data_IF_229408767467
#
_entry.id   IF_229408767467
#
_cell.length_a   1.000
_cell.length_b   1.000
_cell.length_c   1.000
_cell.angle_alpha   90.00
_cell.angle_beta   90.00
_cell.angle_gamma   90.00
#
_symmetry.space_group_name_H-M   'P 1'
#
loop_
_entity.id
_entity.type
_entity.pdbx_description
1 polymer ?
#
# COMPACT_ATOMS: atom_id res chain seq x y z
N UNK A 1 -26.62 -28.85 -2.55
CA UNK A 1 -26.19 -28.11 -4.15
C UNK A 1 -27.02 -26.89 -3.89
N UNK A 2 -25.58 -25.86 -3.41
CA UNK A 2 -26.36 -24.09 -3.25
C UNK A 2 -26.65 -23.84 -4.96
N UNK A 3 -27.31 -23.47 -5.55
CA UNK A 3 -27.67 -22.85 -6.57
C UNK A 3 -26.93 -21.18 -6.22
N UNK A 4 -25.92 -20.72 -6.08
CA UNK A 4 -25.64 -19.39 -5.91
C UNK A 4 -26.03 -18.57 -7.03
N UNK A 5 -26.74 -17.69 -6.75
CA UNK A 5 -27.01 -16.04 -7.13
C UNK A 5 -26.65 -15.66 -8.72
N UNK A 6 -27.84 -15.20 -10.10
CA UNK A 6 -27.34 -15.41 -10.91
C UNK A 6 -27.13 -13.53 -11.42
N UNK A 7 -26.61 -12.91 -10.60
CA UNK A 7 -25.80 -12.10 -10.03
C UNK A 7 -24.82 -11.70 -11.11
N UNK A 8 -23.89 -11.72 -12.20
CA UNK A 8 -22.85 -11.93 -12.96
C UNK A 8 -21.50 -12.30 -11.86
N UNK A 9 -20.86 -13.88 -11.77
CA UNK A 9 -19.41 -13.68 -11.10
C UNK A 9 -18.92 -12.57 -11.19
N UNK A 10 -17.88 -11.77 -9.88
CA UNK A 10 -17.66 -10.24 -10.60
C UNK A 10 -16.26 -10.52 -11.35
N UNK A 11 -15.46 -11.66 -11.92
CA UNK A 11 -14.98 -12.24 -12.41
C UNK A 11 -15.11 -12.23 -14.05
N UNK A 12 -16.71 -12.16 -14.35
CA UNK A 12 -17.32 -12.25 -15.79
C UNK A 12 -17.70 -11.23 -15.62
N UNK A 13 -18.25 -10.77 -15.09
CA UNK A 13 -19.25 -8.53 -15.43
C UNK A 13 -17.67 -8.13 -15.57
N UNK A 14 -16.24 -8.29 -15.25
CA UNK A 14 -14.91 -7.14 -15.53
C UNK A 14 -14.29 -7.92 -16.46
N UNK A 15 -14.33 -9.14 -17.01
CA UNK A 15 -13.88 -9.86 -18.36
C UNK A 15 -13.25 -9.27 -19.40
N UNK A 16 -13.93 -8.13 -19.79
CA UNK A 16 -13.78 -7.46 -20.42
C UNK A 16 -12.40 -5.86 -20.81
N UNK A 17 -12.52 -5.67 -19.33
CA UNK A 17 -11.99 -4.84 -18.98
C UNK A 17 -10.30 -5.00 -19.39
N UNK A 18 -10.00 -5.89 -18.61
CA UNK A 18 -8.31 -6.01 -19.01
C UNK A 18 -7.86 -7.57 -19.75
N UNK A 19 -7.78 -8.10 -20.64
CA UNK A 19 -7.15 -9.41 -21.11
C UNK A 19 -5.80 -9.74 -20.13
N UNK A 20 -5.13 -9.01 -20.44
CA UNK A 20 -3.85 -9.45 -19.35
C UNK A 20 -4.69 -9.97 -17.89
N UNK A 21 -4.79 -8.81 -17.55
CA UNK A 21 -5.12 -9.65 -15.79
C UNK A 21 -5.95 -10.43 -16.20
N UNK A 22 -6.53 -11.70 -17.25
CA UNK A 22 -6.72 -12.57 -16.78
C UNK A 22 -5.97 -13.36 -17.57
N UNK A 23 -5.59 -13.56 -17.80
CA UNK A 23 -4.12 -14.77 -18.78
C UNK A 23 -3.26 -14.67 -17.79
N UNK A 24 -2.81 -13.24 -16.61
CA UNK A 24 -2.19 -13.47 -15.30
C UNK A 24 -2.86 -14.22 -13.83
N UNK A 25 -4.05 -14.54 -14.54
CA UNK A 25 -4.79 -14.95 -13.26
C UNK A 25 -4.94 -16.50 -13.57
N UNK A 26 -4.86 -17.40 -15.10
CA UNK A 26 -4.91 -18.43 -15.16
C UNK A 26 -3.71 -18.95 -15.28
N UNK A 27 -2.53 -18.13 -15.62
CA UNK A 27 -1.21 -18.51 -15.23
C UNK A 27 -0.68 -18.55 -13.56
N UNK A 28 -1.27 -17.95 -12.58
CA UNK A 28 -1.29 -17.45 -11.34
C UNK A 28 -0.41 -18.48 -10.50
N UNK A 29 -0.76 -19.66 -11.13
CA UNK A 29 0.51 -20.63 -10.38
C UNK A 29 1.58 -20.53 -10.68
N UNK A 30 2.26 -20.15 -11.91
CA UNK A 30 3.09 -20.31 -12.41
C UNK A 30 3.92 -18.64 -11.82
N UNK A 31 3.30 -17.47 -11.40
CA UNK A 31 3.70 -16.49 -11.17
C UNK A 31 5.03 -16.15 -10.32
N UNK A 32 6.25 -15.59 -10.79
CA UNK A 32 7.34 -15.49 -10.31
C UNK A 32 7.20 -15.60 -8.29
N UNK A 33 7.53 -15.87 -7.79
CA UNK A 33 7.71 -15.81 -5.77
C UNK A 33 6.55 -17.02 -5.64
N UNK A 34 6.26 -17.69 -6.51
CA UNK A 34 4.56 -18.78 -5.83
C UNK A 34 5.50 -20.11 -5.68
N UNK A 35 6.55 -20.55 -6.33
CA UNK A 35 7.51 -21.81 -6.15
C UNK A 35 8.20 -21.66 -4.27
N UNK A 36 8.53 -20.49 -4.10
CA UNK A 36 9.48 -20.17 -2.95
C UNK A 36 8.32 -19.62 -1.77
N UNK A 37 7.34 -19.88 -1.71
CA UNK A 37 6.58 -19.64 -0.53
C UNK A 37 5.95 -18.00 -0.50
N UNK A 38 5.71 -17.51 -1.65
CA UNK A 38 5.21 -16.14 -1.81
C UNK A 38 5.70 -15.00 -1.90
N UNK A 39 6.63 -15.39 -2.77
CA UNK A 39 7.24 -13.34 -3.19
C UNK A 39 6.59 -12.36 -3.86
N UNK A 40 7.37 -11.59 -5.04
CA UNK A 40 6.55 -10.57 -5.20
C UNK A 40 4.84 -11.09 -6.20
N UNK A 41 3.83 -10.39 -5.63
CA UNK A 41 2.51 -10.25 -5.65
C UNK A 41 2.49 -9.18 -6.89
N UNK A 42 1.63 -9.57 -8.07
CA UNK A 42 0.43 -8.98 -8.11
C UNK A 42 -0.15 -7.89 -7.81
N UNK A 43 -0.30 -6.38 -8.49
CA UNK A 43 -1.25 -5.54 -8.24
C UNK A 43 -2.18 -5.07 -9.09
N UNK A 44 -2.90 -4.66 -8.56
CA UNK A 44 -4.38 -4.09 -9.46
C UNK A 44 -4.84 -2.62 -9.56
N UNK A 45 -4.89 -1.93 -10.21
CA UNK A 45 -5.46 -0.68 -9.98
C UNK A 45 -6.53 -0.78 -9.61
N UNK A 46 -7.29 -0.36 -8.64
CA UNK A 46 -8.30 -0.02 -8.33
C UNK A 46 -9.82 0.16 -8.79
N UNK A 47 -9.26 1.37 -9.91
CA UNK A 47 -10.49 1.76 -10.70
C UNK A 47 -10.67 0.98 -12.30
N UNK A 48 -9.33 0.28 -12.56
CA UNK A 48 -9.87 -0.42 -14.22
C UNK A 48 -9.44 -1.71 -13.81
N UNK A 49 -8.68 -2.28 -12.58
CA UNK A 49 -8.08 -3.93 -12.61
C UNK A 49 -6.62 -3.99 -13.65
N UNK A 50 -6.18 -3.04 -14.48
CA UNK A 50 -5.26 -2.99 -15.03
C UNK A 50 -4.32 -3.44 -14.27
N UNK A 51 -3.59 -4.89 -14.55
CA UNK A 51 -1.82 -5.25 -13.96
C UNK A 51 -1.23 -4.25 -13.81
N UNK A 52 -0.69 -4.11 -12.81
CA UNK A 52 0.15 -2.95 -11.97
C UNK A 52 1.97 -3.68 -12.04
N UNK A 53 2.89 -2.70 -12.43
CA UNK A 53 4.17 -3.15 -12.62
C UNK A 53 4.58 -3.96 -11.19
N UNK A 54 4.90 -5.77 -11.35
CA UNK A 54 5.38 -6.26 -9.81
C UNK A 54 6.58 -5.55 -8.99
N UNK A 55 7.21 -4.62 -9.07
CA UNK A 55 8.56 -4.24 -8.22
C UNK A 55 8.19 -3.27 -7.31
N UNK A 56 8.06 -3.49 -6.23
CA UNK A 56 7.80 -2.55 -5.52
C UNK A 56 8.71 -3.35 -4.01
N UNK A 57 9.41 -2.55 -3.04
CA UNK A 57 10.41 -3.03 -1.62
C UNK A 57 9.36 -2.53 -0.68
N UNK A 58 8.12 -3.43 -0.45
CA UNK A 58 7.61 -3.06 1.03
C UNK A 58 8.09 -3.03 2.19
N UNK A 59 9.09 -2.43 2.18
CA UNK A 59 10.15 -2.40 3.63
C UNK A 59 10.39 -0.85 3.39
N UNK A 60 10.30 -0.30 1.87
CA UNK A 60 10.94 0.99 1.77
C UNK A 60 9.38 1.48 2.47
N UNK A 61 9.78 2.97 2.45
CA UNK A 61 8.83 4.26 2.42
C UNK A 61 8.32 4.41 1.25
N UNK A 62 6.68 4.50 1.55
CA UNK A 62 6.15 4.95 0.14
C UNK A 62 6.62 6.24 -0.54
N UNK A 63 6.55 5.96 -1.86
CA UNK A 63 7.01 7.65 -2.64
C UNK A 63 5.70 8.29 -2.38
N UNK A 64 6.32 9.54 -2.47
CA UNK A 64 5.55 10.96 -2.14
C UNK A 64 4.85 11.33 -3.20
N UNK A 65 4.74 11.20 -4.12
CA UNK A 65 4.55 11.17 -5.32
C UNK A 65 3.58 10.21 -6.15
N UNK A 66 2.16 10.06 -6.21
CA UNK A 66 1.64 9.08 -6.72
C UNK A 66 1.70 9.29 -8.27
N UNK A 67 1.92 7.86 -8.47
CA UNK A 67 2.42 7.38 -10.14
C UNK A 67 1.16 7.18 -10.62
N UNK A 68 1.02 7.22 -12.32
CA UNK A 68 -0.57 6.81 -12.61
C UNK A 68 -0.31 5.32 -13.08
N UNK A 69 -1.78 5.17 -13.09
CA UNK A 69 -2.13 4.21 -13.86
C UNK A 69 -1.75 3.88 -15.15
N UNK A 70 -1.09 3.41 -16.08
CA UNK A 70 -1.13 3.08 -17.46
C UNK A 70 -1.65 2.68 -18.60
N UNK A 71 -2.90 2.18 -17.44
CA UNK A 71 -4.08 1.49 -18.03
C UNK A 71 -5.19 2.86 -18.62
N UNK A 72 -5.58 3.35 -17.24
CA UNK A 72 -6.84 4.14 -17.19
C UNK A 72 -6.41 5.74 -17.15
N UNK A 73 -4.95 5.82 -16.28
CA UNK A 73 -4.85 7.27 -15.96
C UNK A 73 -5.21 7.99 -14.97
N UNK A 74 -5.83 6.65 -13.83
CA UNK A 74 -5.87 6.61 -12.49
C UNK A 74 -4.76 7.15 -11.61
N UNK A 75 -4.91 8.26 -10.58
CA UNK A 75 -3.77 8.22 -9.91
C UNK A 75 -3.65 6.70 -8.79
N UNK A 76 -2.56 6.50 -8.25
CA UNK A 76 -2.00 5.89 -7.87
C UNK A 76 -1.82 5.90 -6.31
N UNK A 77 -2.46 5.16 -5.38
CA UNK A 77 -1.99 5.73 -4.28
C UNK A 77 -0.71 4.91 -3.72
N UNK A 78 0.30 5.24 -3.39
CA UNK A 78 2.07 4.52 -3.52
C UNK A 78 1.60 3.56 -2.67
N UNK A 79 0.72 3.83 -1.07
CA UNK A 79 0.55 2.97 0.26
C UNK A 79 -0.69 1.89 0.08
N UNK A 80 -1.64 1.96 -1.08
CA UNK A 80 -2.67 0.86 -1.57
C UNK A 80 -2.52 -0.03 -2.78
N UNK A 81 -2.53 -1.23 -2.48
CA UNK A 81 -2.44 -2.07 -3.52
C UNK A 81 -3.47 -3.28 -3.46
N UNK A 82 -4.31 -3.52 -4.54
CA UNK A 82 -5.16 -4.10 -4.68
C UNK A 82 -4.08 -5.28 -5.06
N UNK A 83 -4.59 -6.61 -4.20
CA UNK A 83 -4.14 -8.21 -4.19
C UNK A 83 -5.19 -8.88 -4.10
N UNK A 84 -4.53 -9.93 -5.11
CA UNK A 84 -5.49 -11.01 -5.74
C UNK A 84 -7.06 -11.48 -4.79
N UNK A 85 -6.62 -11.55 -3.62
CA UNK A 85 -7.80 -11.28 -2.61
C UNK A 85 -7.90 -10.62 -1.34
N UNK A 86 -6.83 -9.64 -1.51
CA UNK A 86 -7.13 -8.82 -0.20
C UNK A 86 -6.85 -7.06 -0.60
N UNK A 87 -7.20 -6.22 0.15
CA UNK A 87 -6.60 -4.74 -0.53
C UNK A 87 -5.65 -4.53 1.33
N UNK A 88 -4.43 -4.52 0.77
CA UNK A 88 -3.81 -4.29 2.03
C UNK A 88 -3.25 -3.16 2.32
N UNK A 89 -2.85 -2.08 3.81
CA UNK A 89 -1.83 -1.17 3.22
C UNK A 89 -0.30 -1.87 3.77
N UNK A 90 0.02 -2.20 3.01
CA UNK A 90 1.76 -2.79 3.17
C UNK A 90 3.29 -2.03 3.45
N UNK A 91 2.66 -0.97 2.87
CA UNK A 91 4.04 -0.01 3.04
C UNK A 91 4.19 0.84 4.76
N UNK A 92 5.34 0.64 5.42
CA UNK A 92 5.62 1.80 6.33
C UNK A 92 5.44 3.27 6.05
N UNK A 93 4.51 3.54 6.81
CA UNK A 93 4.23 5.12 7.18
C UNK A 93 5.50 6.07 7.03
N UNK A 94 5.79 6.63 6.34
CA UNK A 94 7.25 7.54 7.02
C UNK A 94 7.41 8.00 8.66
N UNK A 95 8.61 8.79 8.63
CA UNK A 95 8.52 8.63 10.19
C UNK A 95 7.72 9.85 11.04
N UNK A 96 6.58 9.85 12.25
CA UNK A 96 6.39 10.89 12.38
C UNK A 96 7.35 11.86 13.48
N UNK A 97 9.02 11.80 13.11
CA UNK A 97 9.62 12.76 14.07
C UNK A 97 10.12 13.67 13.48
N UNK A 98 8.94 14.66 11.78
CA UNK A 98 9.03 15.83 11.81
C UNK A 98 7.69 16.47 12.52
N UNK A 99 6.62 15.54 12.63
CA UNK A 99 5.48 16.36 13.25
C UNK A 99 5.64 16.20 14.71
N UNK A 100 6.62 15.68 15.62
CA UNK A 100 6.67 15.37 16.98
C UNK A 100 7.81 16.37 17.22
N UNK A 101 8.83 16.82 16.27
CA UNK A 101 9.93 17.50 16.36
C UNK A 101 9.21 19.03 17.40
N UNK A 102 8.27 19.53 16.83
CA UNK A 102 7.97 20.90 18.09
C UNK A 102 7.83 20.77 19.70
N UNK A 103 6.92 19.77 19.64
CA UNK A 103 6.22 19.05 20.80
C UNK A 103 7.78 18.84 21.50
N UNK A 104 8.56 17.63 21.30
CA UNK A 104 9.95 17.44 21.75
C UNK A 104 10.73 18.45 21.97
N UNK A 105 10.55 19.33 21.22
CA UNK A 105 11.53 21.02 21.79
C UNK A 105 11.00 21.41 22.68
N UNK A 106 9.61 21.57 22.91
CA UNK A 106 8.91 22.48 24.16
C UNK A 106 9.16 21.49 25.12
N UNK A 107 9.23 21.06 25.03
CA UNK A 107 8.80 19.80 26.35
C UNK A 107 10.43 20.27 26.58
N UNK A 108 11.70 20.03 26.37
CA UNK A 108 12.92 19.75 26.64
C UNK A 108 12.98 21.39 27.09
N UNK A 109 12.73 22.22 26.35
CA UNK A 109 12.98 23.77 27.10
C UNK A 109 12.26 23.88 28.53
N UNK A 110 10.83 23.67 28.50
CA UNK A 110 10.59 23.52 29.63
C UNK A 110 10.82 22.69 31.51
N UNK A 111 11.68 21.72 30.35
CA UNK A 111 12.42 20.53 31.52
C UNK A 111 13.58 21.65 31.57
N UNK A 112 14.63 21.83 30.96
CA UNK A 112 15.73 22.84 30.89
C UNK A 112 15.71 24.02 32.23
N UNK A 113 14.25 24.48 31.97
CA UNK A 113 13.99 26.43 32.35
C UNK A 113 13.13 25.16 33.99
N UNK A 114 12.70 24.28 34.28
CA UNK A 114 12.33 24.20 35.69
C UNK A 114 13.87 23.45 35.97
N UNK A 115 14.61 23.00 35.79
CA UNK A 115 15.67 22.49 36.09
C UNK A 115 16.98 23.30 36.31
N UNK A 116 17.17 24.26 36.04
CA UNK A 116 17.86 25.82 35.73
C UNK A 116 17.10 26.65 37.17
N UNK A 117 15.83 26.77 37.34
CA UNK A 117 15.02 27.16 38.54
C UNK A 117 15.23 26.99 39.87
N UNK A 118 14.90 25.27 39.72
CA UNK A 118 15.34 24.29 41.15
C UNK A 118 16.85 24.92 41.47
N UNK A 119 17.56 24.52 40.32
CA UNK A 119 19.16 25.11 41.10
C UNK A 119 19.58 26.36 41.40
N UNK A 120 18.85 27.21 40.72
CA UNK A 120 18.62 28.87 41.12
C UNK A 120 18.59 28.60 42.90
N UNK A 121 17.35 28.06 43.42
CA UNK A 121 16.18 28.18 44.88
C UNK A 121 17.31 27.06 45.38
N UNK A 122 18.43 26.03 45.51
CA UNK A 122 19.18 25.21 46.32
C UNK A 122 20.28 26.31 46.45
#
# INVERSE_FOLDING_TARGET
MVTGDTEGHWSEERAHLHREARDHYRQRSAAPGVAEGGGTRSHYCLECDGLLPLEYDRRAVADDDPGTCPHCGAALDPRVRAMFNWVETDQVPGSDLKALLPWFLIGTLITIGLLVLLLALT
#
